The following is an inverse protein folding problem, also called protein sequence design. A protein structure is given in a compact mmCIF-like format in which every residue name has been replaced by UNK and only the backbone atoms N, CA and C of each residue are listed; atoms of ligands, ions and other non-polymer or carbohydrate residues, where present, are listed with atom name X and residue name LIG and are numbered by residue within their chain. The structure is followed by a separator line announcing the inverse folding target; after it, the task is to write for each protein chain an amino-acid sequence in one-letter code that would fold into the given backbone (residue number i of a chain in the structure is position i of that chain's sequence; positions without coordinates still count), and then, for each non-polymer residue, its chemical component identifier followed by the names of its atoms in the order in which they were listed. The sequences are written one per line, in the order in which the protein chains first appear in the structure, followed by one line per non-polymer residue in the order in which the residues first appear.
data_IF_692149963020
#
_entry.id   IF_692149963020
#
_cell.length_a   1.000
_cell.length_b   1.000
_cell.length_c   1.000
_cell.angle_alpha   90.00
_cell.angle_beta   90.00
_cell.angle_gamma   90.00
#
_symmetry.space_group_name_H-M   'P 1'
#
loop_
_entity.id
_entity.type
_entity.pdbx_description
1 polymer ?
#
# COMPACT_ATOMS: atom_id res chain seq x y z
N UNK A 1 5.34 -15.72 -16.67
CA UNK A 1 5.20 -15.75 -15.41
C UNK A 1 4.51 -14.48 -15.04
N UNK A 2 3.55 -14.69 -13.81
CA UNK A 2 2.62 -13.79 -13.91
C UNK A 2 2.78 -12.99 -12.59
N UNK A 3 3.16 -11.70 -12.91
CA UNK A 3 3.70 -10.34 -11.61
C UNK A 3 3.36 -10.91 -10.72
N UNK A 4 3.98 -10.44 -9.27
CA UNK A 4 3.64 -10.86 -8.12
C UNK A 4 3.80 -8.65 -7.62
N UNK A 5 2.89 -8.36 -7.53
CA UNK A 5 2.78 -7.02 -6.56
C UNK A 5 2.33 -7.30 -5.13
N UNK A 6 3.28 -6.20 -4.87
CA UNK A 6 3.17 -6.25 -3.00
C UNK A 6 3.20 -4.89 -2.87
N UNK A 7 1.84 -4.57 -2.18
CA UNK A 7 1.46 -3.57 -1.83
C UNK A 7 1.27 -3.19 -0.44
N UNK A 8 2.46 -2.49 0.17
CA UNK A 8 2.77 -2.34 1.47
C UNK A 8 1.62 -1.21 2.25
N UNK A 9 1.41 -1.19 3.52
CA UNK A 9 0.38 -0.13 4.04
C UNK A 9 0.66 -0.73 5.52
N UNK A 10 0.01 0.61 6.53
CA UNK A 10 -0.02 0.33 7.96
C UNK A 10 -1.47 -0.11 7.86
N UNK A 11 -2.83 -0.12 6.86
CA UNK A 11 -4.04 -0.64 6.63
C UNK A 11 -4.63 -0.26 7.88
N UNK A 12 -5.07 0.64 8.11
CA UNK A 12 -5.75 1.10 9.97
C UNK A 12 -6.26 2.22 10.07
N UNK A 13 -7.51 1.96 9.40
CA UNK A 13 -7.81 0.84 9.17
C UNK A 13 -7.71 0.60 7.34
N UNK A 14 -7.66 -0.51 6.70
CA UNK A 14 -8.33 -0.83 5.02
C UNK A 14 -9.55 0.30 4.71
N UNK A 15 -9.37 0.96 3.32
CA UNK A 15 -10.35 1.55 2.81
C UNK A 15 -10.39 1.57 1.78
N UNK A 16 -11.56 2.05 1.08
CA UNK A 16 -12.22 1.65 -0.79
C UNK A 16 -10.94 2.27 -1.63
N UNK A 17 -10.25 3.03 -1.07
CA UNK A 17 -9.11 4.21 -1.79
C UNK A 17 -7.81 3.02 -1.90
N UNK A 18 -7.26 2.12 -0.95
CA UNK A 18 -6.67 0.91 -1.14
C UNK A 18 -7.25 -0.29 -1.98
N UNK A 19 -8.58 -0.94 -1.75
CA UNK A 19 -8.56 -1.47 -2.70
C UNK A 19 -8.69 -1.31 -3.97
N UNK A 20 -9.59 -0.17 -4.38
CA UNK A 20 -8.92 0.66 -6.00
C UNK A 20 -7.77 0.57 -6.09
N UNK A 21 -6.62 0.81 -5.75
CA UNK A 21 -5.06 0.51 -5.81
C UNK A 21 -4.96 -0.82 -6.38
N UNK A 22 -5.49 -2.03 -5.66
CA UNK A 22 -4.97 -3.19 -5.58
C UNK A 22 -5.60 -3.86 -6.76
N UNK A 23 -6.71 -3.83 -6.95
CA UNK A 23 -7.66 -4.01 -7.60
C UNK A 23 -7.28 -3.40 -9.15
N UNK A 24 -6.71 -1.77 -9.40
CA UNK A 24 -6.23 -1.39 -10.51
C UNK A 24 -4.91 -2.16 -11.16
N UNK A 25 -4.27 -2.28 -10.21
CA UNK A 25 -2.80 -3.03 -10.15
C UNK A 25 -3.34 -4.51 -10.90
N UNK A 26 -3.88 -5.24 -10.13
CA UNK A 26 -4.43 -6.37 -10.74
C UNK A 26 -4.83 -6.13 -12.31
N UNK A 27 -5.61 -5.52 -12.48
CA UNK A 27 -6.28 -5.85 -13.66
C UNK A 27 -5.51 -4.94 -14.63
N UNK A 28 -5.03 -4.07 -15.00
CA UNK A 28 -3.91 -3.44 -15.49
C UNK A 28 -2.83 -4.21 -16.14
N UNK A 29 -2.35 -5.18 -15.19
CA UNK A 29 -1.00 -5.57 -15.39
C UNK A 29 -1.25 -7.19 -15.41
N UNK A 30 -2.68 -8.29 -15.17
CA UNK A 30 -2.84 -9.20 -14.79
C UNK A 30 -1.96 -10.47 -13.62
N UNK A 31 -1.66 -9.01 -12.27
CA UNK A 31 -0.69 -9.47 -11.65
C UNK A 31 -1.82 -10.75 -10.30
N UNK A 32 -1.01 -10.80 -9.85
CA UNK A 32 -1.45 -11.64 -8.34
C UNK A 32 -0.98 -10.07 -7.23
N UNK A 33 -1.73 -9.75 -6.40
CA UNK A 33 -1.59 -8.62 -5.62
C UNK A 33 -1.59 -9.28 -3.76
N UNK A 34 -0.39 -8.90 -3.57
CA UNK A 34 -0.38 -9.51 -2.01
C UNK A 34 -0.50 -7.97 -1.19
N UNK A 35 -1.53 -7.47 -0.46
CA UNK A 35 -1.75 -6.66 0.66
C UNK A 35 -0.82 -6.81 1.92
N UNK A 36 0.28 -6.28 1.72
CA UNK A 36 1.48 -6.80 2.85
C UNK A 36 1.29 -5.54 4.54
N UNK A 37 0.71 -5.46 4.92
CA UNK A 37 0.39 -4.92 6.50
C UNK A 37 1.84 -5.04 7.50
N UNK A 38 2.48 -3.59 7.44
CA UNK A 38 3.71 -3.47 8.24
C UNK A 38 3.29 -3.50 9.71
N UNK A 39 4.57 -3.93 10.20
CA UNK A 39 4.45 -4.23 11.75
C UNK A 39 4.67 -3.20 12.51
N UNK A 40 5.39 -2.28 12.19
CA UNK A 40 5.71 -0.92 13.02
C UNK A 40 6.78 -0.30 12.00
N UNK A 41 5.81 0.49 11.30
CA UNK A 41 6.56 1.45 10.29
C UNK A 41 7.46 2.63 10.50
N UNK A 42 8.92 2.47 10.35
CA UNK A 42 9.47 3.57 10.96
C UNK A 42 9.13 4.98 11.06
N UNK A 43 8.40 5.19 9.37
CA UNK A 43 8.20 6.66 9.68
C UNK A 43 6.56 7.27 9.90
N UNK A 44 5.86 6.51 10.59
CA UNK A 44 4.98 6.39 10.95
C UNK A 44 4.13 6.29 12.37
N UNK A 45 3.63 6.99 13.01
CA UNK A 45 3.23 7.25 14.27
C UNK A 45 2.46 5.46 14.60
N UNK A 46 2.64 4.70 15.53
CA UNK A 46 1.92 3.60 15.98
C UNK A 46 0.53 3.78 15.54
N UNK A 47 0.34 2.16 15.30
CA UNK A 47 -1.10 2.07 14.58
C UNK A 47 -1.90 1.90 16.26
N UNK A 48 -3.20 2.63 15.53
CA UNK A 48 -4.48 2.62 16.78
C UNK A 48 -5.30 0.70 16.49
N UNK A 49 -5.02 0.06 15.56
CA UNK A 49 -5.54 -1.15 15.60
C UNK A 49 -4.09 -2.48 15.81
N UNK A 50 -4.61 -3.38 16.33
CA UNK A 50 -3.95 -4.50 16.58
C UNK A 50 -3.01 -4.96 15.23
N UNK A 51 -2.44 -5.82 15.22
CA UNK A 51 -1.61 -6.38 14.05
C UNK A 51 -2.94 -7.30 13.72
N UNK A 52 -3.30 -8.28 14.63
CA UNK A 52 -4.61 -9.21 14.53
C UNK A 52 -5.58 -8.72 13.35
N UNK A 53 -6.12 -7.04 14.35
CA UNK A 53 -7.32 -6.91 13.57
C UNK A 53 -6.69 -6.12 11.98
N UNK A 54 -5.78 -5.24 11.61
CA UNK A 54 -5.40 -4.94 10.95
C UNK A 54 -5.45 -6.23 9.30
N UNK A 55 -5.30 -7.46 9.74
CA UNK A 55 -5.04 -8.38 8.91
C UNK A 55 -6.29 -8.71 8.43
N UNK A 56 -7.14 -9.33 9.98
CA UNK A 56 -8.86 -9.20 9.94
C UNK A 56 -9.58 -7.85 9.15
N UNK A 57 -9.08 -7.10 8.84
CA UNK A 57 -10.15 -5.80 8.31
C UNK A 57 -9.59 -6.32 6.38
N UNK A 58 -8.30 -6.57 6.48
CA UNK A 58 -7.73 -6.88 5.18
C UNK A 58 -8.63 -7.95 4.33
N UNK A 59 -8.66 -9.18 5.17
CA UNK A 59 -8.67 -10.32 4.80
C UNK A 59 -10.93 -10.31 4.79
N UNK A 60 -11.43 -9.17 5.27
CA UNK A 60 -13.02 -8.68 4.84
C UNK A 60 -12.83 -7.66 4.00
N UNK A 61 -11.67 -6.85 3.74
CA UNK A 61 -12.18 -6.35 2.59
C UNK A 61 -11.75 -6.67 0.70
N UNK A 62 -11.07 -8.10 0.53
CA UNK A 62 -10.85 -8.51 -0.24
C UNK A 62 -11.34 -10.01 -0.45
N UNK A 63 -12.62 -10.35 0.58
CA UNK A 63 -13.27 -11.29 0.22
C UNK A 63 -14.08 -11.04 -1.14
N UNK A 64 -13.88 -12.29 -1.55
CA UNK A 64 -14.45 -12.39 -2.82
C UNK A 64 -13.38 -12.02 -4.05
N UNK A 65 -12.47 -10.90 -3.92
CA UNK A 65 -11.55 -9.89 -4.93
C UNK A 65 -10.80 -11.51 -5.19
N UNK A 66 -10.84 -12.01 -6.38
CA UNK A 66 -10.05 -12.91 -7.26
C UNK A 66 -8.30 -12.49 -7.61
N UNK A 67 -6.89 -13.37 -6.92
CA UNK A 67 -6.04 -12.67 -7.27
C UNK A 67 -5.47 -11.14 -6.25
N UNK A 68 -6.37 -10.98 -5.34
CA UNK A 68 -5.95 -10.26 -4.06
C UNK A 68 -5.83 -11.49 -3.03
N UNK A 69 -4.49 -11.09 -2.09
CA UNK A 69 -4.49 -12.15 -0.69
C UNK A 69 -3.30 -11.30 0.36
N UNK A 70 -3.96 -11.25 1.32
CA UNK A 70 -2.90 -10.73 2.30
C UNK A 70 -1.89 -11.36 2.55
N UNK A 71 -0.51 -11.30 2.98
CA UNK A 71 0.78 -11.30 2.92
C UNK A 71 1.00 -10.66 4.50
N UNK A 72 0.91 -11.66 5.32
CA UNK A 72 1.11 -10.97 6.83
C UNK A 72 2.71 -11.14 7.33
N UNK A 73 3.69 -11.44 6.54
CA UNK A 73 5.16 -11.72 6.94
C UNK A 73 5.66 -10.92 7.51
N UNK A 74 5.16 -8.91 7.35
CA UNK A 74 6.13 -8.28 8.29
C UNK A 74 5.26 -8.33 9.75
N UNK A 75 4.31 -8.54 9.83
CA UNK A 75 3.34 -8.62 11.38
C UNK A 75 4.53 -10.44 12.16
N UNK A 76 4.98 -11.01 11.66
CA UNK A 76 5.55 -12.15 12.38
C UNK A 76 6.84 -11.60 12.31
N UNK A 77 7.64 -11.30 11.95
CA UNK A 77 9.36 -10.49 12.16
C UNK A 77 9.01 -9.75 13.14
N UNK A 78 10.41 -9.92 13.93
CA UNK A 78 10.31 -8.94 14.87
C UNK A 78 11.74 -7.74 14.47
N UNK A 79 11.03 -6.42 14.81
CA UNK A 79 11.92 -5.20 14.57
C UNK A 79 10.86 -4.49 13.60
N UNK A 80 11.79 -3.37 13.00
CA UNK A 80 11.27 -2.27 11.94
C UNK A 80 11.14 -3.30 10.75
N UNK A 81 9.77 -2.74 10.09
CA UNK A 81 9.46 -3.44 8.65
C UNK A 81 9.97 -2.66 7.80
N UNK A 82 11.39 -3.15 7.19
CA UNK A 82 11.95 -2.36 5.94
C UNK A 82 11.60 -3.17 4.23
N UNK A 83 10.97 -2.37 3.71
CA UNK A 83 10.57 -2.86 2.42
C UNK A 83 12.08 -3.82 1.60
N UNK A 84 12.92 -3.36 1.42
CA UNK A 84 14.33 -4.01 0.90
C UNK A 84 13.59 -5.19 1.87
N UNK A 85 13.91 -5.62 2.80
CA UNK A 85 13.80 -6.90 3.35
C UNK A 85 13.02 -7.92 2.85
N UNK A 86 11.97 -7.13 3.24
CA UNK A 86 10.62 -8.11 3.09
C UNK A 86 10.77 -8.54 1.16
N UNK A 87 11.72 -7.48 0.44
CA UNK A 87 11.30 -7.87 -1.06
C UNK A 87 12.88 -8.83 -1.02
N UNK A 88 13.69 -8.59 -0.20
CA UNK A 88 14.66 -9.80 -0.33
C UNK A 88 13.97 -11.02 0.45
N UNK A 89 12.91 -11.28 1.22
CA UNK A 89 12.74 -12.81 1.87
C UNK A 89 12.23 -13.20 0.53
N UNK A 90 10.92 -12.18 -0.21
CA UNK A 90 10.38 -12.40 -1.63
C UNK A 90 10.82 -13.16 -2.31
N UNK A 91 12.22 -12.44 -3.08
CA UNK A 91 12.84 -13.07 -3.83
C UNK A 91 13.83 -14.38 -3.23
N UNK A 92 13.67 -14.85 -2.55
CA UNK A 92 14.25 -15.84 -2.10
C UNK A 92 13.89 -16.77 -2.21
N UNK A 93 11.94 -16.69 -1.74
CA UNK A 93 10.84 -17.49 -1.85
C UNK A 93 10.39 -17.84 -3.47
N UNK A 94 10.55 -16.98 -4.26
CA UNK A 94 9.55 -16.46 -5.11
C UNK A 94 10.49 -17.32 -6.81
N UNK A 95 12.02 -17.16 -6.04
CA UNK A 95 13.22 -17.56 -7.59
C UNK A 95 13.14 -16.57 -8.10
N UNK A 96 14.83 -16.52 -8.57
CA UNK A 96 15.25 -15.70 -9.26
C UNK A 96 14.82 -14.72 -10.27
N UNK A 97 13.69 -15.58 -10.95
CA UNK A 97 13.00 -15.21 -12.64
C UNK A 97 11.63 -14.40 -12.01
N UNK A 98 10.89 -14.77 -11.05
CA UNK A 98 9.72 -14.33 -11.23
C UNK A 98 9.57 -12.58 -10.88
N UNK A 99 8.92 -12.04 -11.81
CA UNK A 99 8.58 -10.78 -11.51
C UNK A 99 8.01 -10.39 -10.54
N UNK A 100 8.99 -9.31 -9.41
CA UNK A 100 8.01 -8.62 -8.19
C UNK A 100 8.06 -7.21 -8.32
N UNK A 101 6.75 -6.32 -8.50
CA UNK A 101 6.99 -5.10 -8.02
C UNK A 101 6.51 -4.64 -6.60
N UNK A 102 6.80 -3.93 -6.07
CA UNK A 102 6.65 -2.94 -4.66
C UNK A 102 5.45 -2.07 -5.29
N UNK A 103 4.57 -1.55 -4.99
CA UNK A 103 3.61 -0.57 -5.46
C UNK A 103 3.28 0.20 -3.93
N UNK A 104 3.45 1.56 -4.79
CA UNK A 104 3.92 2.45 -4.05
C UNK A 104 2.40 4.04 -4.12
N UNK A 105 2.65 4.51 -3.50
CA UNK A 105 1.42 5.77 -3.69
C UNK A 105 2.45 7.09 -3.90
N UNK A 106 2.34 7.62 -4.48
CA UNK A 106 2.67 8.98 -5.06
C UNK A 106 3.31 9.67 -3.68
N UNK A 107 2.83 10.01 -2.45
CA UNK A 107 3.44 10.65 -1.39
C UNK A 107 4.43 9.70 -0.79
N UNK A 108 4.22 8.65 -1.23
CA UNK A 108 5.54 7.48 -0.62
C UNK A 108 6.85 7.59 -1.58
N UNK A 109 6.16 7.68 -2.88
CA UNK A 109 7.65 7.74 -4.08
C UNK A 109 8.42 8.91 -3.89
N UNK A 110 7.69 9.89 -3.34
CA UNK A 110 8.73 11.35 -3.14
C UNK A 110 9.55 10.89 -2.03
N UNK A 111 9.03 10.55 -1.07
CA UNK A 111 10.03 10.34 -0.25
C UNK A 111 10.86 8.69 0.40
N UNK A 112 10.81 8.31 -1.22
CA UNK A 112 11.58 7.18 -1.55
C UNK A 112 12.85 6.88 -0.69
N UNK A 113 13.63 8.08 -1.22
CA UNK A 113 15.11 8.22 -0.96
C UNK A 113 14.80 8.11 1.18
N UNK A 114 14.08 8.61 1.63
CA UNK A 114 14.00 8.32 2.82
C UNK A 114 14.19 6.86 3.58
N UNK A 115 13.64 5.83 2.86
CA UNK A 115 13.48 4.85 2.77
C UNK A 115 14.52 3.77 3.34
N UNK A 116 15.03 2.87 4.27
CA UNK A 116 16.30 2.32 4.27
C UNK A 116 16.76 1.62 3.40
N UNK A 117 17.97 1.92 3.08
CA UNK A 117 18.90 0.79 1.68
C UNK A 117 17.26 1.40 0.65
N UNK A 118 16.61 2.64 0.57
CA UNK A 118 15.81 2.30 -0.86
C UNK A 118 16.85 1.98 -2.38
N UNK A 119 17.87 1.99 -2.48
CA UNK A 119 18.43 1.84 -3.71
C UNK A 119 18.21 0.10 -4.14
N UNK A 120 18.53 -0.30 -3.24
CA UNK A 120 18.85 -1.81 -2.89
C UNK A 120 17.12 -2.87 -3.26
N UNK A 121 16.06 -2.12 -3.43
CA UNK A 121 14.74 -1.60 -3.66
C UNK A 121 14.93 -3.22 -5.17
N UNK A 122 15.47 -2.11 -6.21
CA UNK A 122 15.92 -1.99 -7.38
C UNK A 122 16.65 -3.78 -7.46
N UNK A 123 17.38 -4.16 -7.18
CA UNK A 123 18.22 -5.29 -6.97
C UNK A 123 16.47 -6.69 -6.62
N UNK A 124 15.41 -6.39 -6.26
CA UNK A 124 14.87 -7.80 -5.43
C UNK A 124 14.03 -7.43 -6.14
N UNK A 125 13.34 -6.74 -6.83
CA UNK A 125 11.89 -5.72 -7.35
C UNK A 125 11.84 -4.78 -8.31
N UNK A 126 10.96 -4.34 -8.70
CA UNK A 126 10.46 -3.11 -9.33
C UNK A 126 9.37 -2.43 -8.58
N UNK A 127 9.69 -1.06 -8.57
CA UNK A 127 9.20 0.20 -8.20
C UNK A 127 7.45 0.59 -9.50
N UNK A 128 6.41 0.09 -8.57
CA UNK A 128 5.43 0.61 -9.50
C UNK A 128 4.52 1.70 -8.63
N UNK A 129 4.50 2.50 -9.51
CA UNK A 129 3.87 3.78 -8.73
C UNK A 129 2.56 4.11 -8.88
N UNK A 130 1.62 4.47 -8.15
CA UNK A 130 0.03 4.32 -8.14
C UNK A 130 -0.44 5.63 -8.19
N UNK A 131 -0.35 6.70 -9.21
CA UNK A 131 -0.46 8.30 -9.28
C UNK A 131 -2.68 8.02 -9.06
N UNK A 132 -2.87 9.21 -8.23
CA UNK A 132 -4.30 9.65 -8.44
C UNK A 132 -4.84 10.13 -9.39
N UNK A 133 -5.91 10.46 -10.27
CA UNK A 133 -6.34 11.06 -11.07
C UNK A 133 -6.56 12.63 -10.98
N UNK A 134 -5.35 13.01 -12.46
CA UNK A 134 -5.08 14.74 -12.53
C UNK A 134 -4.10 14.90 -11.53
N UNK A 135 -3.48 13.98 -11.23
CA UNK A 135 -2.26 14.15 -10.34
C UNK A 135 -0.72 13.44 -10.94
N UNK A 136 -0.88 13.33 -12.16
CA UNK A 136 0.42 11.98 -12.81
C UNK A 136 1.40 12.38 -12.14
N UNK A 137 3.01 11.32 -11.99
CA UNK A 137 3.68 11.07 -11.40
C UNK A 137 4.64 11.51 -12.52
N UNK A 138 4.59 12.92 -12.90
CA UNK A 138 5.87 13.48 -14.28
C UNK A 138 6.77 13.69 -13.79
N UNK A 139 7.96 13.22 -14.63
CA UNK A 139 9.36 13.52 -14.13
C UNK A 139 9.76 14.66 -13.68
N UNK A 140 9.33 15.98 -14.49
CA UNK A 140 9.74 16.81 -14.14
C UNK A 140 8.84 17.72 -12.54
N UNK A 141 7.74 16.64 -12.15
CA UNK A 141 7.51 16.80 -10.77
C UNK A 141 8.18 16.25 -10.13
N UNK A 142 8.93 14.70 -9.92
CA UNK A 142 9.83 14.16 -9.33
C UNK A 142 11.03 15.04 -9.30
N UNK A 143 11.16 15.36 -10.29
CA UNK A 143 12.57 15.66 -10.44
C UNK A 143 12.65 17.02 -9.54
N UNK A 144 11.09 17.98 -9.28
CA UNK A 144 11.21 19.03 -8.44
C UNK A 144 11.38 18.70 -7.01
N UNK A 145 10.28 17.76 -6.87
CA UNK A 145 10.03 17.31 -5.16
C UNK A 145 11.16 16.37 -4.60
N UNK A 146 11.72 15.27 -5.73
CA UNK A 146 12.47 14.22 -4.65
C UNK A 146 13.52 14.20 -6.11
N UNK A 147 14.62 14.80 -6.32
CA UNK A 147 15.57 15.18 -7.45
C UNK A 147 16.65 14.04 -7.05
N UNK A 148 16.47 13.06 -5.76
CA UNK A 148 17.75 11.93 -5.45
C UNK A 148 16.98 10.54 -6.30
N UNK A 149 15.56 10.88 -6.18
CA UNK A 149 14.50 9.86 -6.41
C UNK A 149 14.51 10.14 -8.04
N UNK A 150 14.47 10.54 -8.45
CA UNK A 150 14.63 10.87 -9.86
C UNK A 150 15.07 10.61 -10.74
N UNK A 151 16.91 11.28 -10.27
CA UNK A 151 17.68 10.26 -10.70
C UNK A 151 18.05 8.89 -11.30
N UNK A 152 17.44 8.39 -10.18
CA UNK A 152 17.22 6.64 -9.85
C UNK A 152 16.22 5.80 -10.41
N UNK A 153 15.26 6.98 -10.89
CA UNK A 153 14.33 6.47 -11.61
C UNK A 153 14.22 6.69 -13.05
N UNK A 154 14.89 7.56 -13.33
CA UNK A 154 14.56 8.13 -14.97
C UNK A 154 15.36 7.15 -15.92
N UNK A 155 16.63 6.37 -15.90
CA UNK A 155 17.24 5.40 -16.35
C UNK A 155 15.90 3.85 -16.13
N UNK A 156 15.66 3.90 -15.31
CA UNK A 156 14.64 2.32 -14.74
C UNK A 156 13.20 2.27 -15.28
N UNK A 157 12.89 3.35 -15.88
CA UNK A 157 11.33 4.04 -16.22
C UNK A 157 10.75 3.02 -17.83
N UNK A 158 9.56 2.33 -17.76
CA UNK A 158 9.19 1.51 -18.47
C UNK A 158 7.66 1.43 -18.38
N UNK A 159 7.23 1.18 -19.90
CA UNK A 159 5.47 1.19 -19.35
C UNK A 159 5.48 0.13 -18.27
N UNK A 160 4.24 -0.04 -17.83
CA UNK A 160 3.52 -0.39 -16.45
C UNK A 160 3.91 -2.51 -17.21
N UNK A 161 3.62 -2.57 -17.96
CA UNK A 161 3.57 -3.95 -18.30
C UNK A 161 4.44 -4.63 -18.97
N UNK A 162 5.87 -3.61 -18.58
CA UNK A 162 6.99 -4.42 -19.45
C UNK A 162 7.13 -5.00 -18.13
N UNK A 163 6.92 -4.44 -16.79
CA UNK A 163 7.56 -5.51 -15.71
C UNK A 163 7.35 -6.29 -15.39
N UNK A 164 6.51 -7.12 -15.93
CA UNK A 164 6.68 -8.41 -16.49
C UNK A 164 7.30 -9.05 -17.18
N UNK A 165 8.46 -9.00 -17.55
CA UNK A 165 9.18 -9.06 -18.40
C UNK A 165 10.70 -8.93 -18.06
N UNK A 166 10.84 -8.76 -16.93
CA UNK A 166 12.56 -8.85 -16.28
C UNK A 166 11.77 -9.24 -14.95
N UNK A 167 12.78 -9.66 -14.16
CA UNK A 167 12.25 -10.43 -12.29
C UNK A 167 12.12 -8.43 -11.42
N UNK A 168 13.03 -7.76 -11.71
CA UNK A 168 13.59 -6.48 -10.78
C UNK A 168 13.88 -5.51 -12.02
N UNK A 169 14.09 -4.23 -10.67
CA UNK A 169 14.96 -3.28 -11.62
C UNK A 169 14.59 -2.44 -12.85
N UNK A 170 12.92 -2.62 -13.09
CA UNK A 170 12.30 -1.66 -13.82
C UNK A 170 11.60 -0.29 -12.25
N UNK A 171 11.41 0.50 -13.17
CA UNK A 171 10.09 1.63 -12.44
C UNK A 171 8.95 1.72 -13.35
N UNK A 172 7.29 1.76 -12.95
CA UNK A 172 6.28 1.87 -13.52
C UNK A 172 5.32 2.90 -13.30
N UNK A 173 4.99 3.96 -13.90
CA UNK A 173 3.43 4.52 -12.99
C UNK A 173 2.49 3.86 -13.67
N UNK A 174 0.83 3.95 -12.86
CA UNK A 174 -0.02 3.59 -13.14
C UNK A 174 -1.20 4.41 -12.55
N UNK A 175 -2.04 5.06 -13.43
CA UNK A 175 -2.98 6.04 -13.30
C UNK A 175 -4.06 5.17 -12.67
N UNK A 176 -5.16 5.49 -11.54
CA UNK A 176 -6.38 5.37 -11.05
C UNK A 176 -7.26 6.10 -11.91
N UNK A 177 -8.30 4.93 -12.39
CA UNK A 177 -9.16 5.10 -13.37
C UNK A 177 -10.53 6.25 -12.56
N UNK A 178 -10.26 6.45 -11.45
CA UNK A 178 -10.96 7.53 -10.63
C UNK A 178 -10.46 7.88 -9.17
N UNK A 179 -10.81 9.32 -8.68
CA UNK A 179 -10.29 9.88 -7.83
C UNK A 179 -10.58 8.76 -6.61
N UNK A 180 -9.79 8.60 -5.35
CA UNK A 180 -10.31 7.87 -4.42
C UNK A 180 -9.52 8.94 -3.42
N UNK A 181 -10.45 9.38 -2.73
CA UNK A 181 -9.68 10.40 -1.57
C UNK A 181 -9.82 9.84 -0.02
N UNK A 182 -10.15 9.05 0.02
CA UNK A 182 -10.32 8.34 1.11
C UNK A 182 -9.09 8.55 2.27
N UNK A 183 -8.78 8.62 2.77
CA UNK A 183 -7.07 7.78 4.05
C UNK A 183 -7.87 7.60 5.67
N UNK A 184 -6.93 6.52 5.84
CA UNK A 184 -7.35 6.06 6.97
C UNK A 184 -6.94 6.81 7.96
N UNK A 185 -6.78 7.76 8.21
CA UNK A 185 -6.74 9.29 9.13
C UNK A 185 -7.98 9.88 9.32
N UNK A 186 -8.88 9.85 7.99
CA UNK A 186 -9.85 10.48 7.88
C UNK A 186 -11.13 9.91 8.52
N UNK A 187 -10.77 8.62 8.29
CA UNK A 187 -11.65 7.76 8.46
C UNK A 187 -11.93 7.17 10.38
N UNK A 188 -10.43 7.28 11.05
CA UNK A 188 -10.56 7.15 12.21
C UNK A 188 -10.80 8.85 12.69
N UNK A 189 -10.57 9.66 12.16
CA UNK A 189 -11.44 10.93 12.59
C UNK A 189 -12.89 10.63 12.95
N UNK A 190 -13.50 10.43 12.01
CA UNK A 190 -15.01 10.31 11.51
C UNK A 190 -15.55 9.26 12.10
N UNK A 191 -14.59 8.61 12.60
CA UNK A 191 -15.51 6.90 13.58
C UNK A 191 -14.99 8.17 14.96
N UNK A 192 -14.48 8.38 15.54
CA UNK A 192 -14.44 9.14 17.01
C UNK A 192 -15.20 10.38 16.78
N UNK A 193 -15.58 11.48 15.93
CA UNK A 193 -16.65 12.09 15.75
C UNK A 193 -17.92 11.86 15.82
N UNK A 194 -18.15 10.60 15.16
CA UNK A 194 -19.63 10.13 14.81
C UNK A 194 -20.10 10.19 13.90
N UNK A 195 -18.96 10.59 12.59
CA UNK A 195 -19.21 11.22 11.53
C UNK A 195 -19.57 10.08 10.70
N UNK A 196 -20.14 10.24 9.16
CA UNK A 196 -19.99 9.48 7.88
C UNK A 196 -19.30 8.91 7.35
N UNK A 197 -18.44 8.10 7.99
CA UNK A 197 -17.10 6.97 8.15
C UNK A 197 -17.95 5.91 7.12
N UNK A 198 -18.59 5.23 6.95
CA UNK A 198 -19.12 4.10 6.48
C UNK A 198 -19.05 3.81 5.04
N UNK A 199 -19.30 4.80 4.32
CA UNK A 199 -19.55 4.81 2.99
C UNK A 199 -17.49 4.93 1.86
N UNK A 200 -16.88 5.37 3.48
CA UNK A 200 -15.42 5.06 2.30
C UNK A 200 -14.69 3.51 2.72
N UNK A 201 -15.31 2.82 3.41
CA UNK A 201 -14.85 1.46 3.63
C UNK A 201 -15.82 0.47 2.78
N UNK A 202 -15.43 -1.01 3.22
CA UNK A 202 -15.85 -2.10 2.37
C UNK A 202 -16.85 -2.39 3.96
N UNK A 203 -17.89 -3.12 2.81
CA UNK A 203 -19.25 -2.63 4.53
C UNK A 203 -19.20 -4.06 5.27
N UNK A 204 -18.12 -4.95 5.17
CA UNK A 204 -17.66 -5.81 6.07
C UNK A 204 -16.64 -4.83 7.06
N UNK A 205 -16.03 -4.55 6.46
CA UNK A 205 -14.68 -3.41 7.36
C UNK A 205 -15.49 -2.31 8.04
N UNK A 206 -16.16 -1.87 7.97
CA UNK A 206 -17.42 -1.34 8.55
C UNK A 206 -18.49 -1.84 10.02
N UNK A 207 -18.82 -3.24 9.62
CA UNK A 207 -19.62 -3.90 10.46
C UNK A 207 -18.50 -4.16 11.39
N UNK A 208 -16.94 -4.62 11.31
CA UNK A 208 -16.04 -5.12 12.17
C UNK A 208 -15.84 -4.02 13.07
N UNK A 209 -15.89 -3.05 12.48
CA UNK A 209 -15.09 -1.75 13.25
C UNK A 209 -16.62 -1.67 14.35
N UNK A 210 -18.00 -1.63 14.45
CA UNK A 210 -18.64 -1.38 14.74
C UNK A 210 -18.83 -2.38 16.07
N UNK A 211 -18.38 -3.58 15.89
CA UNK A 211 -18.50 -4.73 16.38
C UNK A 211 -17.38 -4.95 17.60
N UNK A 212 -16.48 -4.09 17.27
CA UNK A 212 -15.36 -4.28 17.99
C UNK A 212 -15.35 -2.53 18.35
N UNK A 213 -15.78 -2.24 18.53
CA UNK A 213 -15.62 -0.54 19.06
C UNK A 213 -14.47 0.05 18.99
N UNK A 214 -13.70 0.00 17.43
CA UNK A 214 -12.44 0.48 17.21
C UNK A 214 -12.79 1.78 17.01
N UNK A 215 -11.35 2.70 17.14
CA UNK A 215 -11.19 3.99 16.83
C UNK A 215 -12.03 5.02 17.40
N UNK A 216 -12.38 4.45 18.77
CA UNK A 216 -13.46 5.40 19.60
C UNK A 216 -14.77 5.09 19.25
N UNK A 217 -15.41 4.15 18.18
CA UNK A 217 -16.69 4.12 17.85
C UNK A 217 -17.56 3.50 19.20
N UNK A 218 -18.84 4.73 19.51
CA UNK A 218 -19.78 4.09 20.41
C UNK A 218 -19.21 5.22 21.86
N UNK A 219 -18.07 5.59 21.91
CA UNK A 219 -17.46 6.09 23.31
C UNK A 219 -18.47 7.27 23.36
N UNK A 220 -18.96 7.81 24.19
CA UNK A 220 -20.03 8.90 24.52
C UNK A 220 -19.31 9.94 24.96
N UNK A 221 -19.40 10.99 24.03
CA UNK A 221 -18.57 12.15 23.71
C UNK A 221 -19.01 12.93 24.86
N UNK A 222 -17.90 13.20 25.99
CA UNK A 222 -18.20 14.10 27.02
C UNK A 222 -18.82 15.36 26.70
N UNK A 223 -19.70 15.40 28.05
CA UNK A 223 -20.81 16.84 27.63
C UNK A 223 -19.81 18.04 27.66
N UNK A 224 -19.76 18.84 26.79
CA UNK A 224 -18.65 20.19 26.55
C UNK A 224 -19.42 21.25 28.39
N UNK A 225 -18.38 21.45 28.74
CA UNK A 225 -18.36 21.82 29.76
C UNK A 225 -18.67 23.61 29.10
#
# INVERSE_FOLDING_TARGET
MTLLACYGGSFDPVHLGHIAVAVAVRDALAAEVALVPAADPPHKDATHATAAQRVRMLELAIAGEPALRVDARELEREGPSYTVDTLRLLRAEQGPHRPIAWVVGGDSLLQLDAWHRWREIFAHGHVLAVARPGSPLRADEIAARAPAVERQLGFRRRPAEALARSPAGGFATLELPRLRPESSTEVRRLVADDGDWEPMLPPAVAGFIRERRMYGYGAATPPSL
#
